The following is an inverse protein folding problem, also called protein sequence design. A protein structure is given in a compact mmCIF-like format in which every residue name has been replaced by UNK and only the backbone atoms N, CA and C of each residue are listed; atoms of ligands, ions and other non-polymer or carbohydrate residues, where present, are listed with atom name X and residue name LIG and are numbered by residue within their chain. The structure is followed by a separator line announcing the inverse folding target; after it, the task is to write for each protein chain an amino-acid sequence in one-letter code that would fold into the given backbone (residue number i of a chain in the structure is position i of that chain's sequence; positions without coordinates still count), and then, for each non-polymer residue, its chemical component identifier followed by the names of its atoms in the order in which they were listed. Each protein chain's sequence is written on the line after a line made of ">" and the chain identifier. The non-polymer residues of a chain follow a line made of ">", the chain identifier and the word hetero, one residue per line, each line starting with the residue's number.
data_IF_763238603985
#
_entry.id   IF_763238603985
#
_cell.length_a   1.000
_cell.length_b   1.000
_cell.length_c   1.000
_cell.angle_alpha   90.00
_cell.angle_beta   90.00
_cell.angle_gamma   90.00
#
_symmetry.space_group_name_H-M   'P 1'
#
loop_
_entity.id
_entity.type
_entity.pdbx_description
1 polymer ?
#
# COMPACT_ATOMS: atom_id res chain seq x y z
N UNK A 1 -15.35 16.46 -9.07
CA UNK A 1 -16.51 15.42 -9.66
C UNK A 1 -16.69 15.62 -11.13
N UNK A 2 -18.09 16.59 -10.96
CA UNK A 2 -18.16 16.93 -12.29
C UNK A 2 -17.56 17.34 -13.93
N UNK A 3 -16.41 17.78 -13.51
CA UNK A 3 -15.60 18.04 -13.94
C UNK A 3 -14.22 16.93 -14.44
N UNK A 4 -14.32 15.82 -13.99
CA UNK A 4 -13.84 14.90 -14.37
C UNK A 4 -14.63 13.45 -14.95
N UNK A 5 -15.67 13.54 -14.62
CA UNK A 5 -17.21 12.67 -15.53
C UNK A 5 -17.44 13.22 -16.70
N UNK A 6 -17.16 14.30 -17.17
CA UNK A 6 -16.87 14.93 -18.48
C UNK A 6 -15.88 14.48 -19.58
N UNK A 7 -15.24 14.47 -18.79
CA UNK A 7 -13.87 13.91 -19.83
C UNK A 7 -12.85 12.74 -19.78
N UNK A 8 -13.55 11.93 -18.90
CA UNK A 8 -13.16 10.50 -17.84
C UNK A 8 -14.30 9.51 -17.77
N UNK A 9 -13.47 8.05 -18.13
CA UNK A 9 -15.04 7.06 -17.56
C UNK A 9 -14.69 7.53 -15.91
N UNK A 10 -15.52 7.31 -15.07
CA UNK A 10 -15.85 7.83 -13.58
C UNK A 10 -15.20 6.97 -12.86
N UNK A 11 -14.16 7.58 -12.13
CA UNK A 11 -12.86 6.56 -11.35
C UNK A 11 -13.39 7.25 -9.75
N UNK A 12 -13.57 6.40 -9.00
CA UNK A 12 -13.67 6.58 -7.42
C UNK A 12 -13.03 7.37 -6.66
N UNK A 13 -13.58 8.14 -6.34
CA UNK A 13 -12.76 9.20 -5.50
C UNK A 13 -12.53 8.89 -4.17
N UNK A 14 -10.88 8.97 -3.20
CA UNK A 14 -10.97 8.49 -1.94
C UNK A 14 -10.14 10.16 -1.25
N UNK A 15 -10.78 10.46 -0.42
CA UNK A 15 -10.46 11.25 0.02
C UNK A 15 -9.59 11.08 1.95
N UNK A 16 -8.63 11.18 1.51
CA UNK A 16 -7.40 11.09 3.18
C UNK A 16 -7.39 12.07 4.10
N UNK A 17 -8.27 12.06 4.78
CA UNK A 17 -8.36 13.13 6.11
C UNK A 17 -7.74 12.55 7.09
N UNK A 18 -6.77 13.22 7.80
CA UNK A 18 -5.52 13.32 8.49
C UNK A 18 -6.27 14.04 10.25
N UNK A 19 -5.36 14.05 10.79
CA UNK A 19 -5.71 14.87 12.05
C UNK A 19 -6.48 15.37 12.50
N UNK A 20 -7.35 16.11 13.20
CA UNK A 20 -8.80 16.86 13.87
C UNK A 20 -9.45 16.95 12.39
N UNK A 21 -9.50 15.90 11.86
CA UNK A 21 -11.02 16.51 10.30
C UNK A 21 -12.02 15.53 10.72
N UNK A 22 -12.76 15.50 11.77
CA UNK A 22 -14.08 15.14 11.67
C UNK A 22 -15.08 15.36 10.90
N UNK A 23 -15.21 17.20 11.18
CA UNK A 23 -15.69 18.02 10.69
C UNK A 23 -15.38 18.25 8.90
N UNK A 24 -14.57 18.21 8.57
CA UNK A 24 -13.86 17.62 7.11
C UNK A 24 -14.08 16.53 6.77
N UNK A 25 -14.45 15.60 7.21
CA UNK A 25 -14.45 13.76 6.97
C UNK A 25 -16.03 13.76 6.42
N UNK A 26 -16.35 14.23 7.52
CA UNK A 26 -18.27 14.69 7.20
C UNK A 26 -18.63 15.65 5.84
N UNK A 27 -17.59 16.88 5.48
CA UNK A 27 -18.13 17.72 4.65
C UNK A 27 -17.65 16.89 3.04
N UNK A 28 -16.37 15.78 3.44
CA UNK A 28 -16.00 15.33 2.19
C UNK A 28 -16.56 14.20 1.45
N UNK A 29 -16.70 13.52 2.82
CA UNK A 29 -17.78 12.24 2.44
C UNK A 29 -18.86 12.38 1.73
N UNK A 30 -19.64 13.28 1.68
CA UNK A 30 -20.98 13.88 0.68
C UNK A 30 -20.21 14.05 -0.78
N UNK A 31 -19.16 13.88 -1.15
CA UNK A 31 -18.59 14.67 -2.26
C UNK A 31 -17.54 13.23 -2.94
N UNK A 32 -16.76 12.28 -2.39
CA UNK A 32 -16.10 11.14 -2.49
C UNK A 32 -17.07 9.59 -2.55
N UNK A 33 -15.77 8.75 -3.14
CA UNK A 33 -16.63 7.48 -3.04
C UNK A 33 -16.39 6.81 -1.56
N UNK A 34 -14.78 7.27 -1.20
CA UNK A 34 -14.26 6.79 0.07
C UNK A 34 -13.81 7.64 1.16
N UNK A 35 -13.89 7.87 2.28
CA UNK A 35 -13.03 8.53 2.91
C UNK A 35 -11.92 7.47 3.71
N UNK A 36 -10.83 7.62 4.23
CA UNK A 36 -9.41 6.94 4.74
C UNK A 36 -9.43 8.26 5.44
N UNK A 37 -9.69 7.65 6.98
CA UNK A 37 -8.99 8.16 8.57
C UNK A 37 -8.52 7.03 8.92
N UNK A 38 -7.48 7.96 10.47
CA UNK A 38 -6.98 7.41 11.04
C UNK A 38 -7.24 7.48 12.74
N UNK A 39 -8.24 6.85 13.05
CA UNK A 39 -8.62 6.61 14.31
C UNK A 39 -8.14 6.99 15.71
N UNK A 40 -6.71 6.54 15.75
CA UNK A 40 -6.06 6.98 16.70
C UNK A 40 -5.49 8.78 16.70
N UNK A 41 -5.55 9.49 15.77
CA UNK A 41 -5.53 10.56 15.30
C UNK A 41 -6.34 12.16 15.51
N UNK A 42 -7.91 11.13 15.38
CA UNK A 42 -8.98 12.11 15.88
C UNK A 42 -9.43 12.36 16.77
N UNK A 43 -9.14 11.83 18.09
CA UNK A 43 -9.48 11.86 19.36
C UNK A 43 -8.02 12.43 20.00
N UNK A 44 -6.89 13.28 19.95
CA UNK A 44 -5.98 13.67 20.33
C UNK A 44 -5.76 14.27 21.51
N UNK A 45 -5.58 13.97 22.06
CA UNK A 45 -4.72 14.64 23.82
C UNK A 45 -4.08 15.30 23.35
N UNK A 46 -3.38 16.01 24.05
CA UNK A 46 -1.78 16.79 24.01
C UNK A 46 -1.16 16.18 24.63
N UNK A 47 0.22 15.68 24.01
CA UNK A 47 0.91 15.02 24.80
C UNK A 47 1.34 15.65 25.48
N UNK A 48 1.64 14.53 27.10
CA UNK A 48 2.10 15.37 28.27
C UNK A 48 3.63 14.39 28.02
N UNK A 49 4.49 15.74 28.27
CA UNK A 49 6.06 14.85 28.05
C UNK A 49 6.40 14.17 29.49
N UNK A 50 5.34 14.04 30.32
CA UNK A 50 5.90 13.49 31.67
C UNK A 50 4.82 12.27 31.96
N UNK A 51 4.00 11.93 31.03
CA UNK A 51 3.68 11.15 30.95
C UNK A 51 4.77 9.67 30.54
N UNK A 52 4.30 8.63 31.36
CA UNK A 52 4.81 7.21 30.96
C UNK A 52 4.18 6.22 30.79
N UNK A 53 2.62 6.16 31.05
CA UNK A 53 2.01 5.11 30.73
C UNK A 53 0.74 5.81 31.26
N UNK A 54 -0.41 4.81 30.02
CA UNK A 54 -1.93 4.86 30.24
C UNK A 54 -2.40 3.64 31.32
N UNK A 55 -3.13 3.96 32.17
CA UNK A 55 -4.11 3.00 32.19
C UNK A 55 -5.18 2.35 31.65
N UNK A 56 -5.67 1.14 32.11
CA UNK A 56 -6.75 0.35 31.10
C UNK A 56 -8.10 1.25 31.30
N UNK A 57 -8.18 1.81 32.79
CA UNK A 57 -9.59 3.11 32.52
C UNK A 57 -9.43 4.16 31.20
N UNK A 58 -7.93 4.65 31.13
CA UNK A 58 -7.82 5.97 30.42
C UNK A 58 -7.90 5.12 28.88
N UNK A 59 -7.29 4.11 28.68
CA UNK A 59 -7.25 3.57 27.51
C UNK A 59 -8.70 3.10 26.95
N UNK A 60 -10.04 2.38 27.94
CA UNK A 60 -10.79 2.42 27.75
C UNK A 60 -11.97 3.57 27.42
N UNK A 61 -11.82 4.64 28.21
CA UNK A 61 -12.51 5.92 27.77
C UNK A 61 -11.84 6.57 26.81
N UNK A 62 -10.83 6.58 26.18
CA UNK A 62 -10.33 6.91 24.97
C UNK A 62 -10.93 5.83 23.64
N UNK A 63 -11.17 4.76 24.35
CA UNK A 63 -11.76 3.74 23.26
C UNK A 63 -13.32 4.39 22.96
N UNK A 64 -13.77 5.04 23.75
CA UNK A 64 -15.50 5.13 23.99
C UNK A 64 -15.49 6.63 23.00
N UNK A 65 -14.39 7.39 23.75
CA UNK A 65 -14.93 8.76 23.17
C UNK A 65 -14.04 8.76 21.44
N UNK A 66 -13.53 7.38 21.19
CA UNK A 66 -13.61 7.44 19.41
C UNK A 66 -14.33 6.70 18.77
N UNK A 67 -15.63 6.04 19.62
CA UNK A 67 -16.66 5.77 18.75
C UNK A 67 -17.26 6.29 18.74
N UNK A 68 -18.03 7.36 19.69
CA UNK A 68 -19.01 8.55 19.77
C UNK A 68 -18.22 9.29 18.65
N UNK A 69 -17.09 9.76 18.43
CA UNK A 69 -16.10 10.79 17.88
C UNK A 69 -16.57 10.15 16.19
N UNK A 70 -16.65 8.72 15.89
CA UNK A 70 -16.53 8.07 14.36
C UNK A 70 -17.92 7.81 14.45
N UNK A 71 -19.10 7.25 15.01
CA UNK A 71 -20.42 7.45 14.81
C UNK A 71 -21.00 8.06 13.94
N UNK A 72 -21.22 8.95 13.32
CA UNK A 72 -21.48 10.20 13.00
C UNK A 72 -21.25 9.82 11.16
N UNK A 73 -19.79 9.82 10.89
CA UNK A 73 -19.19 9.35 10.00
C UNK A 73 -19.72 8.25 9.31
N UNK A 74 -19.75 7.08 10.36
CA UNK A 74 -20.09 6.30 9.97
C UNK A 74 -21.52 5.27 9.41
N UNK A 75 -22.41 6.30 10.12
CA UNK A 75 -23.62 6.37 9.71
C UNK A 75 -24.19 6.85 8.10
N UNK A 76 -23.35 8.17 8.15
CA UNK A 76 -23.48 9.01 6.93
C UNK A 76 -22.67 8.03 5.65
N UNK A 77 -21.69 7.67 6.09
CA UNK A 77 -21.22 6.56 4.39
C UNK A 77 -22.30 5.79 4.33
N UNK A 78 -22.94 4.89 5.78
CA UNK A 78 -23.40 3.41 5.61
C UNK A 78 -24.89 4.62 4.85
N UNK A 79 -25.77 5.45 5.21
CA UNK A 79 -26.60 5.85 4.51
C UNK A 79 -26.34 6.02 2.94
N UNK A 80 -25.07 6.66 2.50
CA UNK A 80 -24.65 6.56 1.12
C UNK A 80 -23.77 5.97 0.49
N UNK A 81 -24.25 4.59 1.08
CA UNK A 81 -23.36 3.34 0.62
C UNK A 81 -22.24 3.67 -0.26
N UNK A 82 -21.11 4.29 0.53
CA UNK A 82 -19.67 4.81 0.80
C UNK A 82 -19.00 3.67 1.84
N UNK A 83 -17.68 3.80 0.78
CA UNK A 83 -16.74 3.02 2.00
C UNK A 83 -16.18 4.15 2.54
N UNK A 84 -15.71 3.00 3.51
CA UNK A 84 -14.78 3.62 4.78
C UNK A 84 -13.46 2.77 4.99
N UNK A 85 -12.38 3.59 4.96
CA UNK A 85 -10.83 2.66 5.33
C UNK A 85 -10.32 3.66 6.39
N UNK A 86 -9.77 2.53 7.19
CA UNK A 86 -8.86 2.66 8.05
C UNK A 86 -7.62 2.87 7.74
N UNK A 87 -7.04 3.42 8.23
CA UNK A 87 -5.50 3.56 7.69
C UNK A 87 -4.37 4.11 9.00
N UNK A 88 -3.64 3.03 9.31
CA UNK A 88 -2.68 3.49 10.97
C UNK A 88 -1.37 2.76 9.89
N UNK A 89 -0.77 4.89 10.11
CA UNK A 89 0.97 4.43 10.11
C UNK A 89 1.90 4.39 11.09
N UNK A 90 3.17 3.75 11.23
CA UNK A 90 3.89 3.32 12.14
C UNK A 90 4.23 5.11 12.75
N UNK A 91 4.79 5.64 11.61
CA UNK A 91 4.97 7.26 12.01
C UNK A 91 3.71 7.91 12.67
N UNK A 92 2.84 7.93 12.72
CA UNK A 92 0.93 7.81 13.16
C UNK A 92 0.51 7.36 14.27
N UNK A 93 1.39 6.63 14.80
CA UNK A 93 0.51 5.86 16.01
C UNK A 93 -0.01 6.14 17.15
N UNK A 94 -0.80 6.57 17.42
CA UNK A 94 -1.51 7.33 18.94
C UNK A 94 -0.51 6.57 19.85
N UNK A 95 -0.27 8.12 20.93
CA UNK A 95 0.99 8.08 21.52
C UNK A 95 0.70 6.90 23.06
N UNK A 96 -0.75 6.21 23.17
CA UNK A 96 -1.21 5.50 23.64
C UNK A 96 -0.53 3.72 23.43
N UNK A 97 -0.71 3.69 21.91
CA UNK A 97 -0.33 2.49 21.49
C UNK A 97 1.20 2.27 21.60
N UNK A 98 1.91 3.28 21.46
CA UNK A 98 3.89 3.48 21.39
C UNK A 98 4.37 2.90 22.83
N UNK A 99 3.36 3.50 24.17
CA UNK A 99 3.20 3.29 25.63
C UNK A 99 3.19 1.51 25.88
N UNK A 100 2.26 1.52 25.32
CA UNK A 100 1.46 0.09 25.50
C UNK A 100 2.30 -1.55 24.60
N UNK A 101 2.87 -0.54 23.81
CA UNK A 101 3.74 -1.52 22.54
C UNK A 101 5.21 -0.95 22.52
N UNK A 102 5.61 -0.25 22.96
CA UNK A 102 7.12 0.08 23.04
C UNK A 102 7.55 1.07 21.41
N UNK A 103 8.14 1.82 21.27
CA UNK A 103 9.12 2.29 20.33
C UNK A 103 10.28 1.39 20.17
N UNK A 104 10.11 0.30 19.07
CA UNK A 104 11.47 -0.48 19.27
C UNK A 104 12.34 0.37 17.79
N UNK A 105 13.55 1.17 18.27
CA UNK A 105 14.47 1.54 17.24
C UNK A 105 14.97 0.61 16.07
N UNK A 106 14.54 -0.16 16.01
CA UNK A 106 14.68 -1.13 14.87
C UNK A 106 13.98 -0.45 13.39
N UNK A 107 14.12 0.46 13.08
CA UNK A 107 14.34 1.26 11.86
C UNK A 107 14.43 0.38 10.47
N UNK A 108 15.64 -0.68 10.65
CA UNK A 108 15.76 -1.82 9.48
C UNK A 108 14.74 -2.91 9.80
N UNK A 109 13.95 -2.89 10.74
CA UNK A 109 12.92 -4.01 10.93
C UNK A 109 11.32 -3.76 10.23
N UNK A 110 11.26 -2.61 10.49
CA UNK A 110 9.66 -1.55 9.88
C UNK A 110 9.33 -2.31 8.80
N UNK A 111 10.00 -3.07 7.77
CA UNK A 111 9.72 -4.55 7.17
C UNK A 111 8.73 -5.20 7.71
N UNK A 112 9.61 -5.61 8.58
CA UNK A 112 9.61 -7.05 9.24
C UNK A 112 8.50 -6.77 10.24
N UNK A 113 8.01 -5.39 10.79
CA UNK A 113 7.22 -5.32 12.06
C UNK A 113 5.83 -5.10 11.11
N UNK A 114 5.80 -4.43 9.83
CA UNK A 114 4.68 -4.42 9.20
C UNK A 114 4.21 -5.51 8.38
N UNK A 115 4.83 -6.45 8.28
CA UNK A 115 4.87 -8.21 8.13
C UNK A 115 3.91 -8.65 8.52
N UNK A 116 4.87 -8.37 10.17
CA UNK A 116 4.22 -9.30 11.68
C UNK A 116 2.80 -8.61 11.72
N UNK A 117 3.08 -7.20 11.80
CA UNK A 117 1.42 -6.95 12.08
C UNK A 117 0.25 -7.34 11.26
N UNK A 118 0.59 -7.21 9.83
CA UNK A 118 -0.62 -7.49 8.70
C UNK A 118 -0.93 -9.13 8.96
N UNK A 119 0.13 -9.90 9.61
CA UNK A 119 -0.24 -11.53 9.66
C UNK A 119 -1.20 -11.71 10.86
N UNK A 120 -0.60 -11.08 12.20
CA UNK A 120 -1.14 -10.70 13.10
C UNK A 120 -2.43 -10.36 12.90
N UNK A 121 -2.96 -9.60 12.11
CA UNK A 121 -4.20 -8.54 12.24
C UNK A 121 -4.87 -9.66 11.26
N UNK A 122 -4.27 -10.46 10.29
CA UNK A 122 -4.63 -11.15 9.71
C UNK A 122 -5.97 -12.34 10.36
N UNK A 123 -4.91 -13.25 11.04
CA UNK A 123 -4.99 -14.30 12.10
C UNK A 123 -5.97 -13.68 13.01
N UNK A 124 -5.88 -12.69 13.88
CA UNK A 124 -6.90 -12.10 14.42
C UNK A 124 -8.49 -11.95 13.91
N UNK A 125 -8.47 -11.39 12.77
CA UNK A 125 -9.90 -11.24 11.89
C UNK A 125 -10.55 -12.37 11.56
N UNK A 126 -9.49 -14.02 11.24
CA UNK A 126 -9.93 -14.90 10.57
C UNK A 126 -10.72 -15.65 12.34
N UNK A 127 -9.56 -15.27 12.99
CA UNK A 127 -10.43 -16.35 14.34
C UNK A 127 -11.66 -15.44 14.93
N UNK A 128 -11.75 -14.20 14.82
CA UNK A 128 -13.11 -13.36 14.89
C UNK A 128 -14.73 -12.89 13.77
N UNK A 129 -14.02 -13.99 13.04
CA UNK A 129 -14.73 -13.93 11.52
C UNK A 129 -15.34 -12.89 10.65
N UNK A 130 -13.94 -12.15 11.52
CA UNK A 130 -13.91 -10.54 9.94
C UNK A 130 -13.54 -11.12 8.82
N UNK A 131 -13.79 -10.47 7.65
CA UNK A 131 -13.45 -10.76 6.72
C UNK A 131 -13.42 -9.26 5.84
N UNK A 132 -12.89 -8.26 6.02
CA UNK A 132 -12.17 -7.28 5.61
C UNK A 132 -11.16 -6.89 4.73
N UNK A 133 -11.47 -6.11 3.52
CA UNK A 133 -10.36 -6.30 2.56
C UNK A 133 -9.03 -5.62 3.23
N UNK A 134 -8.04 -6.28 3.11
CA UNK A 134 -6.47 -5.52 3.66
C UNK A 134 -5.86 -4.36 2.56
N UNK A 135 -5.75 -3.20 2.73
CA UNK A 135 -4.97 -2.43 2.13
C UNK A 135 -3.13 -2.50 2.42
N UNK A 136 -2.54 -3.02 1.48
CA UNK A 136 -1.06 -3.28 2.04
C UNK A 136 -0.32 -1.28 1.39
N UNK A 137 0.65 -1.47 1.94
CA UNK A 137 1.22 -0.03 1.54
C UNK A 137 2.37 0.55 2.80
N UNK A 138 3.78 0.22 2.31
CA UNK A 138 4.86 1.02 2.97
C UNK A 138 4.95 2.42 3.08
N UNK A 139 4.80 2.72 4.04
CA UNK A 139 5.74 4.53 4.11
C UNK A 139 6.72 4.37 4.73
N UNK A 140 7.12 5.67 4.53
CA UNK A 140 8.27 6.40 4.13
C UNK A 140 9.70 5.33 3.54
N UNK A 141 9.22 5.07 2.54
CA UNK A 141 9.73 3.95 1.69
C UNK A 141 11.16 5.12 1.17
N UNK A 142 11.06 6.66 0.95
CA UNK A 142 11.76 7.37 0.30
C UNK A 142 11.79 7.24 -1.45
N UNK A 143 12.65 7.43 -1.74
CA UNK A 143 12.96 7.82 -3.13
C UNK A 143 13.65 6.54 -4.41
N UNK A 144 13.58 6.97 -5.63
CA UNK A 144 14.59 6.29 -6.68
C UNK A 144 14.46 4.74 -6.19
N UNK A 145 15.42 4.18 -6.42
CA UNK A 145 15.33 2.75 -7.40
C UNK A 145 14.94 1.87 -4.81
N UNK A 146 15.80 2.61 -4.49
CA UNK A 146 15.88 2.47 -2.68
C UNK A 146 14.42 2.05 -2.45
N UNK A 147 13.45 3.66 -2.50
CA UNK A 147 11.63 3.33 -2.37
C UNK A 147 11.50 2.41 -3.05
N UNK A 148 11.64 1.83 -4.36
CA UNK A 148 11.04 1.16 -4.94
C UNK A 148 11.44 -0.37 -4.56
N UNK A 149 12.39 -0.25 -4.12
CA UNK A 149 12.98 -1.76 -3.72
C UNK A 149 11.87 -2.22 -2.31
N UNK A 150 12.21 -1.25 -1.50
CA UNK A 150 11.47 -1.28 -0.29
C UNK A 150 10.18 -1.71 -0.17
N UNK A 151 9.07 -0.64 -0.94
CA UNK A 151 8.36 -1.00 -1.01
C UNK A 151 7.50 -2.69 -1.88
N UNK A 152 8.48 -2.68 -2.54
CA UNK A 152 8.31 -4.34 -3.72
C UNK A 152 8.64 -5.19 -2.49
N UNK A 153 9.56 -5.51 -1.44
CA UNK A 153 9.69 -6.06 -0.38
C UNK A 153 8.62 -5.87 0.64
N UNK A 154 8.10 -4.78 1.01
CA UNK A 154 7.24 -5.22 2.23
C UNK A 154 5.91 -5.30 1.72
N UNK A 155 5.39 -5.42 0.26
CA UNK A 155 4.33 -5.61 -0.67
C UNK A 155 4.15 -6.68 -1.01
N UNK A 156 5.12 -7.21 -1.69
CA UNK A 156 5.09 -8.52 -2.46
C UNK A 156 5.50 -9.47 -1.61
N UNK A 157 6.04 -9.77 -0.41
CA UNK A 157 6.01 -10.67 0.94
C UNK A 157 4.70 -11.36 1.18
N UNK A 158 3.43 -10.05 1.41
CA UNK A 158 2.58 -9.77 1.85
C UNK A 158 1.19 -11.18 0.84
N UNK A 159 1.50 -9.66 -0.04
CA UNK A 159 1.08 -10.96 -1.39
C UNK A 159 1.13 -12.30 -2.00
N UNK A 160 2.55 -12.55 -1.52
CA UNK A 160 2.98 -13.89 -2.07
C UNK A 160 2.33 -15.32 -1.14
N UNK A 161 1.67 -13.92 0.07
CA UNK A 161 1.53 -15.18 0.70
C UNK A 161 -0.35 -15.54 1.39
N UNK A 162 -0.76 -14.35 0.00
CA UNK A 162 -2.25 -14.29 -0.17
C UNK A 162 -2.97 -13.35 0.82
N UNK A 163 -2.25 -12.11 1.60
CA UNK A 163 -2.68 -11.63 2.35
C UNK A 163 -2.42 -10.02 1.15
N UNK A 164 -3.42 -9.63 1.25
CA UNK A 164 -3.96 -8.46 0.83
C UNK A 164 -4.54 -7.87 -0.35
N UNK A 165 -5.67 -7.44 -0.22
CA UNK A 165 -6.84 -6.68 -1.56
C UNK A 165 -6.31 -5.81 -2.61
N UNK A 166 -5.92 -4.72 -2.13
CA UNK A 166 -5.21 -3.35 -2.63
C UNK A 166 -3.94 -3.07 -2.31
N UNK A 167 -3.12 -2.32 -2.95
CA UNK A 167 -1.54 -1.84 -2.59
C UNK A 167 -1.85 -0.20 -2.56
N UNK A 168 -0.79 0.17 -2.03
CA UNK A 168 -0.62 1.48 -2.27
C UNK A 168 0.95 1.69 -2.20
N UNK A 169 1.74 2.16 -3.04
CA UNK A 169 2.96 2.72 -3.16
C UNK A 169 3.16 3.96 -2.94
N UNK A 170 3.95 4.27 -2.18
CA UNK A 170 4.49 5.73 -1.80
C UNK A 170 5.92 6.21 -1.61
N UNK A 171 6.04 7.08 -2.19
CA UNK A 171 7.33 7.59 -2.63
C UNK A 171 7.80 8.85 -2.91
N UNK A 172 8.55 9.47 -2.13
CA UNK A 172 9.06 10.65 -2.18
C UNK A 172 9.65 11.61 -4.12
N UNK A 173 8.42 11.29 -4.52
CA UNK A 173 8.40 11.56 -6.05
C UNK A 173 6.90 11.99 -6.44
N UNK A 174 6.48 12.25 -8.01
CA UNK A 174 5.66 12.34 -8.16
C UNK A 174 4.32 11.22 -8.32
N UNK A 175 3.45 12.21 -8.18
CA UNK A 175 2.38 10.72 -7.65
C UNK A 175 2.30 9.74 -8.92
N UNK A 176 2.36 10.29 -10.08
CA UNK A 176 2.53 9.78 -11.86
C UNK A 176 3.08 7.99 -11.42
N UNK A 177 4.47 8.67 -10.73
CA UNK A 177 5.32 7.35 -11.30
C UNK A 177 5.06 6.39 -9.97
N UNK A 178 4.33 6.07 -9.08
CA UNK A 178 4.34 5.30 -8.07
C UNK A 178 3.48 3.85 -8.83
N UNK A 179 2.07 4.20 -9.79
CA UNK A 179 0.96 3.54 -10.28
C UNK A 179 2.49 2.20 -11.00
N UNK A 180 2.97 2.65 -12.02
CA UNK A 180 3.71 2.32 -12.96
C UNK A 180 4.71 0.71 -11.60
N UNK A 181 5.18 1.65 -10.47
CA UNK A 181 5.82 0.69 -9.95
C UNK A 181 4.55 -0.62 -8.89
N UNK A 182 3.71 -0.02 -8.62
CA UNK A 182 2.23 -0.93 -8.54
C UNK A 182 2.31 -2.15 -9.12
N UNK A 183 1.97 -1.47 -10.66
CA UNK A 183 1.80 -2.59 -11.80
C UNK A 183 3.21 -3.69 -11.91
N UNK A 184 4.45 -3.50 -11.63
CA UNK A 184 5.35 -3.76 -11.66
C UNK A 184 5.54 -5.10 -10.69
N UNK A 185 4.80 -4.32 -9.68
CA UNK A 185 5.54 -5.32 -8.29
C UNK A 185 4.10 -6.44 -8.34
N UNK A 186 3.10 -6.24 -9.20
CA UNK A 186 1.82 -7.07 -9.56
C UNK A 186 2.19 -8.27 -10.38
N UNK A 187 2.62 -7.70 -11.46
CA UNK A 187 3.27 -8.32 -12.95
C UNK A 187 4.61 -9.03 -12.43
N UNK A 188 5.32 -8.84 -11.57
CA UNK A 188 6.33 -9.59 -10.66
C UNK A 188 5.68 -10.95 -9.97
N UNK A 189 5.05 -10.67 -9.59
CA UNK A 189 4.39 -12.01 -8.84
C UNK A 189 3.14 -12.60 -9.43
N UNK A 190 3.18 -11.97 -10.61
CA UNK A 190 2.29 -13.43 -11.24
C UNK A 190 0.40 -13.04 -11.21
N UNK A 191 0.24 -11.93 -10.43
CA UNK A 191 -0.69 -11.71 -10.32
C UNK A 191 -1.74 -10.52 -11.51
N UNK A 192 -1.08 -9.69 -11.73
CA UNK A 192 -1.70 -8.89 -13.00
C UNK A 192 -0.58 -8.29 -14.18
N UNK A 193 -0.98 -9.10 -15.28
CA UNK A 193 -0.15 -8.56 -16.54
C UNK A 193 -0.34 -7.69 -16.99
N UNK A 194 0.21 -6.22 -17.15
CA UNK A 194 -0.26 -4.97 -17.64
C UNK A 194 1.10 -4.58 -18.88
N UNK A 195 1.76 -4.96 -18.59
CA UNK A 195 3.17 -4.84 -19.92
C UNK A 195 3.53 -6.34 -20.33
N UNK A 196 4.42 -6.44 -21.35
CA UNK A 196 5.17 -7.19 -21.42
C UNK A 196 6.06 -7.70 -20.85
N UNK A 197 6.25 -9.28 -20.67
CA UNK A 197 7.50 -9.75 -19.96
C UNK A 197 8.73 -9.53 -20.35
N UNK A 198 9.90 -9.54 -20.17
CA UNK A 198 10.96 -9.53 -21.02
C UNK A 198 11.95 -10.62 -20.04
N UNK A 199 12.08 -11.40 -20.48
CA UNK A 199 13.12 -12.74 -19.72
C UNK A 199 14.47 -12.33 -20.99
N UNK A 200 15.70 -12.36 -19.88
CA UNK A 200 16.57 -12.53 -20.45
C UNK A 200 18.01 -12.85 -19.88
N UNK A 201 18.91 -13.83 -20.41
CA UNK A 201 19.88 -14.17 -19.41
C UNK A 201 21.00 -13.29 -19.46
N UNK A 202 22.16 -13.56 -18.28
CA UNK A 202 22.29 -11.96 -17.24
C UNK A 202 23.78 -12.06 -18.86
N UNK A 203 24.15 -12.27 -19.89
CA UNK A 203 25.19 -12.54 -20.77
C UNK A 203 26.23 -13.23 -20.01
N UNK A 204 26.91 -13.86 -20.91
CA UNK A 204 28.29 -14.57 -20.56
C UNK A 204 29.59 -14.92 -21.70
N UNK A 205 30.28 -15.16 -21.20
CA UNK A 205 31.34 -15.70 -22.59
C UNK A 205 31.08 -16.35 -23.19
N UNK A 206 29.98 -16.98 -23.29
CA UNK A 206 29.29 -18.16 -24.32
C UNK A 206 28.40 -17.36 -25.21
N UNK A 207 27.73 -15.87 -25.28
CA UNK A 207 27.27 -15.26 -26.19
C UNK A 207 28.07 -14.35 -26.87
N UNK A 208 27.65 -14.97 -28.30
CA UNK A 208 28.26 -14.44 -29.04
C UNK A 208 27.45 -12.84 -30.08
N UNK A 209 26.70 -12.54 -29.55
CA UNK A 209 26.19 -11.44 -29.37
C UNK A 209 25.91 -10.25 -28.37
N UNK A 210 25.53 -8.81 -28.97
CA UNK A 210 25.32 -8.12 -27.82
C UNK A 210 23.94 -8.20 -27.12
N UNK A 211 23.79 -9.24 -26.23
CA UNK A 211 22.60 -9.04 -26.12
C UNK A 211 21.64 -8.08 -25.49
N UNK A 212 22.58 -7.15 -24.85
CA UNK A 212 21.81 -6.03 -24.19
C UNK A 212 21.42 -5.08 -25.49
N UNK A 213 21.93 -5.03 -26.68
CA UNK A 213 21.27 -4.30 -27.45
C UNK A 213 20.32 -4.77 -28.41
N UNK A 214 20.26 -6.12 -28.34
CA UNK A 214 19.15 -6.75 -28.85
C UNK A 214 17.91 -6.85 -28.29
N UNK A 215 17.81 -7.11 -26.81
CA UNK A 215 16.73 -7.08 -25.78
C UNK A 215 16.49 -5.11 -26.03
N UNK A 216 17.11 -4.31 -26.05
CA UNK A 216 16.91 -2.98 -26.69
C UNK A 216 16.22 -3.05 -27.79
N UNK A 217 16.30 -3.51 -28.63
CA UNK A 217 15.60 -3.53 -30.00
C UNK A 217 14.19 -4.13 -29.74
N UNK A 218 14.47 -5.63 -29.17
CA UNK A 218 13.02 -6.07 -29.30
C UNK A 218 11.99 -5.49 -28.41
N UNK A 219 12.49 -4.78 -27.69
CA UNK A 219 11.28 -3.88 -26.53
C UNK A 219 10.63 -2.68 -27.07
N UNK A 220 11.74 -2.13 -27.62
CA UNK A 220 11.53 -1.08 -28.64
C UNK A 220 10.55 -1.29 -29.62
N UNK A 221 10.58 -2.47 -30.17
CA UNK A 221 9.52 -2.96 -31.17
C UNK A 221 8.39 -3.21 -30.40
N UNK A 222 8.17 -4.23 -29.15
CA UNK A 222 7.03 -4.85 -28.84
C UNK A 222 6.37 -4.41 -27.65
N UNK A 223 6.99 -3.37 -27.15
CA UNK A 223 6.31 -3.03 -25.61
C UNK A 223 4.77 -2.46 -25.14
N UNK A 224 4.35 -1.95 -26.86
CA UNK A 224 2.73 -2.16 -26.84
C UNK A 224 1.94 -3.35 -26.90
N UNK A 225 2.46 -4.35 -26.97
CA UNK A 225 2.01 -5.79 -27.34
C UNK A 225 1.71 -6.05 -25.20
N UNK A 226 0.86 -5.83 -24.90
CA UNK A 226 0.74 -6.14 -23.29
C UNK A 226 0.22 -7.65 -23.25
N UNK A 227 0.85 -8.26 -22.31
CA UNK A 227 -0.05 -9.71 -22.04
C UNK A 227 1.05 -10.81 -22.64
N UNK A 228 1.94 -10.43 -23.35
CA UNK A 228 3.30 -11.03 -23.93
C UNK A 228 4.43 -11.58 -22.80
N UNK A 229 5.11 -12.78 -23.02
CA UNK A 229 5.82 -12.87 -22.07
C UNK A 229 7.35 -13.50 -23.39
N UNK A 230 8.41 -12.59 -23.49
CA UNK A 230 9.19 -11.99 -24.71
C UNK A 230 10.61 -12.31 -23.81
N UNK A 231 11.29 -13.86 -24.25
CA UNK A 231 12.40 -14.61 -24.01
C UNK A 231 13.42 -13.58 -25.22
N UNK A 232 14.31 -12.95 -24.67
CA UNK A 232 15.56 -12.55 -25.28
C UNK A 232 16.78 -13.66 -24.72
N UNK A 233 17.11 -14.74 -25.24
CA UNK A 233 18.23 -15.23 -25.02
C UNK A 233 19.10 -16.41 -26.28
N UNK A 234 19.99 -16.53 -26.00
CA UNK A 234 20.85 -17.89 -26.86
C UNK A 234 22.36 -17.42 -26.59
N UNK A 235 22.85 -18.63 -26.39
CA UNK A 235 24.71 -18.69 -26.79
C UNK A 235 24.60 -20.20 -27.31
N UNK A 236 25.76 -20.84 -27.50
CA UNK A 236 26.38 -22.26 -28.03
C UNK A 236 25.77 -23.32 -27.23
N UNK A 237 24.91 -23.08 -25.64
CA UNK A 237 24.40 -23.94 -25.23
C UNK A 237 23.39 -23.95 -25.53
N UNK A 238 22.46 -22.44 -24.77
CA UNK A 238 20.99 -22.66 -24.49
C UNK A 238 20.40 -21.79 -25.50
N UNK A 239 19.29 -22.72 -26.23
CA UNK A 239 18.96 -22.07 -27.30
C UNK A 239 17.52 -22.12 -27.50
N UNK A 240 16.54 -22.03 -29.03
CA UNK A 240 14.94 -21.98 -28.71
C UNK A 240 14.50 -23.17 -28.15
N UNK A 241 13.73 -23.45 -26.86
CA UNK A 241 13.41 -24.28 -26.25
C UNK A 241 13.97 -24.97 -24.71
N UNK A 242 14.26 -24.09 -24.15
CA UNK A 242 14.77 -23.84 -22.58
C UNK A 242 13.69 -23.00 -21.72
#
# INVERSE_FOLDING_TARGET
>A
RQRLESTYKPVPLVADVHHNGMKIALEVAQHVDKVRINPGLFVFDKPDPNRTEFSEAEIAAIGDRITETFEPLVKLLKEQDKALRIGVNHGSLAERMLFRYGDTPLGMVESAVMLAAYRMMADRMDAEGFHYPLHLGVTEAGDGDYGRIKSTAGIATLLSEGLGDTIRVSLTEAPEKEIPVCYSILQALGLRKTMVEYVSCPSCGRTLFNLEEVLHKVRSATAHLTGLDIAVMGCIVNGPGE
#
